data_IF_003638589901
#
_entry.id   IF_003638589901
#
_cell.length_a   1.000
_cell.length_b   1.000
_cell.length_c   1.000
_cell.angle_alpha   90.00
_cell.angle_beta   90.00
_cell.angle_gamma   90.00
#
_symmetry.space_group_name_H-M   'P 1'
#
loop_
_entity.id
_entity.type
_entity.pdbx_description
1 polymer ?
#
# COMPACT_ATOMS: atom_id res chain seq x y z
N UNK A 1 -9.77 18.29 4.91
CA UNK A 1 -8.91 17.10 4.14
C UNK A 1 -7.78 17.73 3.47
N UNK A 2 -6.31 17.04 4.22
CA UNK A 2 -4.83 17.91 4.37
C UNK A 2 -4.20 16.73 4.05
N UNK A 3 -3.00 16.72 3.21
CA UNK A 3 -2.37 15.90 2.95
C UNK A 3 -1.34 15.50 4.34
N UNK A 4 -0.49 14.61 4.89
CA UNK A 4 0.75 14.50 5.90
C UNK A 4 1.79 14.78 5.18
N UNK A 5 2.19 16.26 5.53
CA UNK A 5 3.83 16.39 5.50
C UNK A 5 4.97 15.14 6.21
N UNK A 6 5.71 15.01 5.73
CA UNK A 6 6.94 14.38 5.97
C UNK A 6 7.44 14.43 7.53
N UNK A 7 6.78 15.26 8.34
CA UNK A 7 7.34 15.31 9.69
C UNK A 7 6.03 14.87 11.07
N UNK A 8 4.77 14.97 10.20
CA UNK A 8 3.43 14.07 10.29
C UNK A 8 3.34 12.75 10.28
N UNK A 9 3.77 12.29 8.98
CA UNK A 9 4.53 10.49 8.44
C UNK A 9 5.30 10.39 9.51
N UNK A 10 6.39 10.89 9.13
CA UNK A 10 7.92 10.69 10.86
C UNK A 10 6.73 10.14 12.28
N UNK A 11 6.15 10.92 12.88
CA UNK A 11 5.77 11.31 14.22
C UNK A 11 4.40 9.43 13.69
N UNK A 12 3.83 9.40 12.61
CA UNK A 12 2.88 8.38 12.99
C UNK A 12 3.15 7.13 12.54
N UNK A 13 4.41 6.94 11.54
CA UNK A 13 5.36 5.84 12.08
C UNK A 13 6.04 5.48 13.00
N UNK A 14 6.22 6.10 13.99
CA UNK A 14 6.50 5.97 15.09
C UNK A 14 5.69 5.14 16.28
N UNK A 15 4.75 5.36 15.92
CA UNK A 15 3.39 5.48 16.92
C UNK A 15 2.44 3.89 16.18
N UNK A 16 3.30 3.79 14.77
CA UNK A 16 2.08 2.75 14.11
C UNK A 16 2.77 2.62 12.89
N UNK A 17 3.15 0.71 12.67
CA UNK A 17 3.75 0.81 11.78
C UNK A 17 3.32 1.13 10.09
N UNK A 18 2.74 2.26 9.53
CA UNK A 18 2.06 2.46 8.46
C UNK A 18 2.15 2.02 7.49
N UNK A 19 4.01 1.69 6.85
CA UNK A 19 4.30 1.24 6.35
C UNK A 19 5.56 0.09 7.04
N UNK A 20 5.82 -0.70 6.38
CA UNK A 20 6.77 -1.78 6.37
C UNK A 20 7.01 -2.84 5.44
N UNK A 21 7.77 -2.45 5.53
CA UNK A 21 9.49 -2.22 6.06
C UNK A 21 9.34 -0.87 6.10
N UNK A 22 9.57 0.03 6.71
CA UNK A 22 10.18 1.66 6.67
C UNK A 22 11.24 2.22 6.31
N UNK A 23 11.96 3.13 5.51
CA UNK A 23 12.80 3.52 4.85
C UNK A 23 13.14 4.81 4.97
N UNK A 24 13.36 5.71 5.92
CA UNK A 24 13.50 7.41 5.62
C UNK A 24 14.36 7.63 4.13
N UNK A 25 14.87 6.59 3.52
CA UNK A 25 15.70 7.40 2.27
C UNK A 25 13.94 7.26 1.25
N UNK A 26 13.31 6.86 1.45
CA UNK A 26 12.30 6.38 0.78
C UNK A 26 11.16 7.75 0.96
N UNK A 27 11.23 8.44 2.19
CA UNK A 27 10.30 9.26 2.18
C UNK A 27 10.92 10.60 1.02
N UNK A 28 9.46 11.51 0.57
CA UNK A 28 9.53 12.64 -0.03
C UNK A 28 8.96 13.59 1.03
N UNK A 29 8.71 14.81 0.26
CA UNK A 29 8.12 15.96 0.45
C UNK A 29 6.89 15.92 1.53
N UNK A 30 5.61 14.96 0.98
CA UNK A 30 4.34 15.07 0.93
C UNK A 30 3.84 13.05 1.04
N UNK A 31 4.76 12.27 1.23
CA UNK A 31 4.71 10.87 1.68
C UNK A 31 5.38 10.09 1.23
N UNK A 32 5.31 8.92 0.50
CA UNK A 32 6.94 7.86 0.74
C UNK A 32 6.48 7.08 -0.89
N UNK A 33 7.68 6.69 -0.97
CA UNK A 33 7.94 5.91 -2.19
C UNK A 33 7.70 4.16 -2.01
N UNK A 34 7.12 3.59 -2.41
CA UNK A 34 6.83 2.10 -2.40
C UNK A 34 7.79 1.61 -3.06
N UNK A 35 8.42 0.49 -2.73
CA UNK A 35 8.68 -0.50 -3.48
C UNK A 35 8.89 -1.96 -4.17
N UNK A 36 9.59 -2.35 -5.26
CA UNK A 36 8.61 -3.55 -5.75
C UNK A 36 9.36 -4.72 -5.05
N UNK A 37 8.45 -5.84 -4.76
CA UNK A 37 8.55 -6.82 -4.32
C UNK A 37 9.23 -7.63 -4.72
N UNK A 38 9.18 -8.02 -6.20
CA UNK A 38 10.03 -9.53 -6.56
C UNK A 38 10.58 -8.46 -8.07
N UNK A 39 11.58 -9.37 -9.18
CA UNK A 39 11.74 -8.89 -10.56
C UNK A 39 10.79 -9.38 -10.95
N UNK A 40 10.00 -8.06 -12.06
CA UNK A 40 8.53 -8.44 -12.59
C UNK A 40 9.39 -8.06 -14.49
N UNK A 41 9.23 -9.37 -15.40
CA UNK A 41 9.13 -8.58 -16.94
C UNK A 41 7.53 -8.61 -17.45
N UNK A 42 7.62 -7.47 -18.39
CA UNK A 42 6.51 -7.37 -18.64
C UNK A 42 6.32 -6.99 -20.63
N UNK A 43 5.73 -8.03 -21.13
CA UNK A 43 5.95 -8.12 -22.13
C UNK A 43 5.36 -6.41 -22.89
N UNK A 44 5.16 -6.32 -23.98
CA UNK A 44 4.48 -5.42 -24.56
C UNK A 44 2.85 -5.95 -24.95
N UNK A 45 2.13 -4.82 -24.57
CA UNK A 45 1.05 -5.15 -23.92
C UNK A 45 0.35 -6.59 -23.54
N UNK A 46 0.83 -6.95 -22.71
CA UNK A 46 1.16 -7.58 -21.86
C UNK A 46 0.61 -6.73 -20.34
N UNK A 47 -0.65 -7.25 -19.83
CA UNK A 47 -1.43 -7.15 -18.46
C UNK A 47 -0.37 -7.83 -16.99
N UNK A 48 -0.39 -6.90 -16.10
CA UNK A 48 0.06 -7.63 -14.96
C UNK A 48 0.32 -6.71 -13.77
N UNK A 49 -0.22 -7.59 -12.42
CA UNK A 49 0.11 -7.01 -11.27
C UNK A 49 1.76 -7.21 -10.86
N UNK A 50 2.02 -5.85 -10.25
CA UNK A 50 3.20 -5.20 -9.46
C UNK A 50 2.92 -4.81 -8.11
N UNK A 51 3.55 -6.16 -6.91
CA UNK A 51 3.22 -6.22 -5.83
C UNK A 51 3.72 -5.09 -4.77
N UNK A 52 3.60 -4.71 -4.20
CA UNK A 52 4.27 -3.50 -3.55
C UNK A 52 4.92 -4.48 -2.40
N UNK A 53 6.49 -4.23 -1.78
CA UNK A 53 7.29 -4.77 -1.41
C UNK A 53 7.11 -4.07 0.27
N UNK A 54 6.14 -3.04 0.89
CA UNK A 54 6.28 -2.82 1.60
C UNK A 54 4.46 -3.31 1.73
N UNK A 55 3.98 -3.54 3.38
CA UNK A 55 2.75 -3.16 3.84
C UNK A 55 2.11 -1.94 4.12
N UNK A 56 0.93 -1.37 3.63
CA UNK A 56 0.58 -0.45 4.12
C UNK A 56 -0.37 -0.35 5.04
N UNK A 57 -0.68 0.23 6.28
CA UNK A 57 -1.73 0.12 6.83
C UNK A 57 -1.77 1.50 7.09
N UNK A 58 -3.59 1.92 7.38
CA UNK A 58 -3.82 3.05 7.20
C UNK A 58 -4.74 3.02 8.51
N UNK A 59 -4.54 3.76 9.44
CA UNK A 59 -5.18 4.18 10.60
C UNK A 59 -6.97 4.84 9.93
N UNK A 60 -7.68 4.86 10.71
CA UNK A 60 -9.27 4.89 10.57
C UNK A 60 -9.39 6.33 10.15
N UNK A 61 -9.07 6.77 10.56
CA UNK A 61 -8.62 8.52 10.00
C UNK A 61 -7.83 8.58 8.73
N UNK A 62 -7.42 8.11 8.66
CA UNK A 62 -6.24 8.06 7.09
C UNK A 62 -6.79 7.43 6.68
N UNK A 63 -6.54 8.10 5.10
CA UNK A 63 -6.84 7.63 3.64
C UNK A 63 -5.64 7.96 3.12
N UNK A 64 -4.98 6.80 2.18
CA UNK A 64 -3.71 7.09 1.37
C UNK A 64 -4.57 7.17 -0.15
N UNK A 65 -3.44 8.02 -0.97
CA UNK A 65 -3.51 7.53 -2.54
C UNK A 65 -2.13 7.71 -3.48
N UNK A 66 -2.41 6.90 -4.24
CA UNK A 66 -1.16 6.28 -4.80
C UNK A 66 -1.17 7.04 -6.38
N UNK A 67 0.17 7.62 -6.55
CA UNK A 67 0.49 8.14 -8.11
C UNK A 67 1.70 7.31 -8.22
N UNK A 68 1.87 7.02 -9.76
CA UNK A 68 3.13 6.35 -10.62
C UNK A 68 3.66 7.18 -10.55
N UNK A 69 5.37 6.93 -10.42
CA UNK A 69 6.75 7.55 -10.59
C UNK A 69 6.71 7.89 -12.07
N UNK A 70 6.76 9.12 -12.22
CA UNK A 70 6.48 9.70 -13.74
C UNK A 70 7.45 8.79 -14.78
N UNK A 71 9.33 8.39 -13.94
CA UNK A 71 9.52 7.51 -15.02
C UNK A 71 9.05 6.40 -15.78
N UNK A 72 8.41 5.40 -14.92
CA UNK A 72 7.42 4.86 -15.63
C UNK A 72 6.31 5.36 -17.02
N UNK A 73 5.66 5.79 -16.50
CA UNK A 73 5.08 6.64 -17.48
C UNK A 73 5.55 6.90 -18.64
N UNK A 74 6.70 7.77 -18.39
CA UNK A 74 7.32 8.35 -19.33
C UNK A 74 8.26 6.75 -20.41
N UNK A 75 8.18 5.92 -19.60
CA UNK A 75 8.77 4.48 -20.39
C UNK A 75 7.71 3.92 -21.23
N UNK A 76 6.58 4.42 -21.36
CA UNK A 76 5.59 3.69 -21.96
C UNK A 76 4.59 2.60 -21.04
N UNK A 77 4.48 2.58 -19.36
CA UNK A 77 3.83 1.91 -18.51
C UNK A 77 2.73 2.62 -18.03
N UNK A 78 1.06 1.84 -18.85
CA UNK A 78 0.18 2.36 -18.17
C UNK A 78 -0.33 1.91 -16.76
N UNK A 79 -0.54 2.56 -15.86
CA UNK A 79 -1.34 1.85 -14.89
C UNK A 79 -2.53 2.19 -14.71
N UNK A 80 -3.56 0.96 -14.67
CA UNK A 80 -5.07 0.74 -14.67
C UNK A 80 -5.70 1.10 -13.96
N UNK A 81 -5.23 1.36 -12.34
CA UNK A 81 -5.73 1.20 -10.97
C UNK A 81 -5.46 2.62 -10.87
N UNK A 82 -6.46 3.68 -10.34
CA UNK A 82 -6.16 5.32 -9.55
C UNK A 82 -6.59 4.22 -8.41
N UNK A 83 -5.26 4.03 -7.50
CA UNK A 83 -5.15 3.46 -6.15
C UNK A 83 -5.86 4.50 -4.90
N UNK A 84 -6.76 4.73 -4.49
CA UNK A 84 -6.99 4.93 -3.55
C UNK A 84 -6.90 3.22 -1.79
N UNK A 85 -6.38 4.19 -1.03
CA UNK A 85 -6.21 3.14 0.31
C UNK A 85 -7.76 3.60 0.47
N UNK A 86 -8.51 2.61 1.28
CA UNK A 86 -9.08 3.25 2.23
C UNK A 86 -8.52 3.07 3.90
N UNK A 87 -9.32 3.87 4.72
CA UNK A 87 -9.39 3.26 5.85
C UNK A 87 -9.50 2.36 6.60
N UNK A 88 -7.92 1.75 7.46
CA UNK A 88 -8.42 0.68 7.79
C UNK A 88 -7.58 -0.33 7.25
N UNK A 89 -7.22 0.10 6.24
CA UNK A 89 -6.87 -1.16 4.82
C UNK A 89 -5.21 -1.39 5.95
N UNK A 90 -4.91 -2.78 5.58
CA UNK A 90 -3.70 -3.46 5.72
C UNK A 90 -3.21 -4.28 5.00
N UNK A 91 -2.46 -4.12 3.95
CA UNK A 91 -1.62 -5.25 3.03
C UNK A 91 -0.58 -4.74 2.01
N UNK A 92 -0.74 -5.57 1.21
CA UNK A 92 0.57 -4.81 0.22
C UNK A 92 -0.43 -4.74 -1.15
N UNK A 93 0.00 -3.13 -2.08
CA UNK A 93 -0.83 -2.94 -2.68
C UNK A 93 -0.46 -3.75 -4.06
N UNK A 94 -1.67 -4.18 -4.82
CA UNK A 94 -1.19 -4.99 -6.21
C UNK A 94 -1.44 -3.55 -6.85
N UNK A 95 -1.01 -3.51 -8.10
CA UNK A 95 -0.54 -2.47 -9.12
C UNK A 95 -0.87 -2.59 -10.26
N UNK A 96 -2.00 -2.39 -11.13
CA UNK A 96 -2.15 -3.33 -12.46
C UNK A 96 -1.67 -2.26 -13.33
N UNK A 97 -0.38 -3.35 -14.33
CA UNK A 97 -0.04 -2.34 -15.15
C UNK A 97 0.05 -2.87 -16.99
N UNK A 98 0.01 -2.23 -17.78
CA UNK A 98 0.22 -2.77 -19.15
C UNK A 98 2.06 -1.70 -19.66
N UNK A 99 2.05 -2.89 -20.58
CA UNK A 99 3.22 -1.81 -21.22
C UNK A 99 2.56 -1.69 -22.83
N UNK A 100 2.67 -0.63 -22.78
CA UNK A 100 2.01 0.47 -24.44
C UNK A 100 3.34 0.93 -24.62
N UNK A 101 4.61 1.04 -24.35
CA UNK A 101 5.83 1.21 -25.01
C UNK A 101 6.17 1.52 -26.40
N UNK A 102 6.40 2.49 -26.86
CA UNK A 102 6.45 2.42 -28.59
C UNK A 102 7.38 1.74 -29.13
N UNK A 103 8.13 1.46 -28.96
CA UNK A 103 9.28 0.22 -29.31
C UNK A 103 8.98 -0.99 -29.36
N UNK A 104 7.86 -1.45 -28.33
CA UNK A 104 7.12 -3.21 -28.02
C UNK A 104 8.15 -3.60 -28.10
N UNK A 105 9.19 -2.93 -26.97
CA UNK A 105 10.37 -3.85 -26.05
C UNK A 105 9.91 -4.61 -25.08
N UNK A 106 10.01 -4.81 -24.18
CA UNK A 106 10.36 -6.00 -22.77
C UNK A 106 10.66 -4.66 -22.07
N UNK A 107 9.47 -4.77 -20.45
CA UNK A 107 10.38 -3.75 -19.46
C UNK A 107 10.01 -4.91 -18.56
N UNK A 108 11.79 -4.52 -17.94
CA UNK A 108 11.92 -5.42 -16.20
C UNK A 108 12.02 -4.12 -15.33
N UNK A 109 11.18 -4.51 -14.39
CA UNK A 109 11.08 -3.75 -12.79
C UNK A 109 12.00 -4.64 -11.90
N UNK A 110 12.75 -4.05 -11.60
CA UNK A 110 13.52 -4.71 -10.43
C UNK A 110 12.95 -4.72 -8.85
N UNK A 111 13.21 -5.86 -8.26
CA UNK A 111 13.00 -6.09 -7.00
C UNK A 111 13.32 -4.74 -6.39
N UNK A 112 12.95 -4.24 -5.18
CA UNK A 112 13.20 -2.94 -4.78
C UNK A 112 13.28 -1.91 -5.67
N UNK A 113 12.72 -2.08 -6.69
CA UNK A 113 12.67 -0.28 -7.45
C UNK A 113 11.74 0.45 -6.60
N UNK A 114 12.05 1.89 -6.81
CA UNK A 114 11.24 2.96 -6.10
C UNK A 114 10.17 2.90 -7.56
N UNK A 115 8.93 2.47 -7.09
CA UNK A 115 7.83 2.38 -7.74
C UNK A 115 6.66 3.57 -7.65
N UNK A 116 5.89 3.61 -6.78
CA UNK A 116 4.71 4.86 -6.46
C UNK A 116 4.72 5.51 -5.49
N UNK A 117 4.77 6.67 -5.51
CA UNK A 117 4.23 7.66 -4.36
C UNK A 117 3.55 7.20 -3.90
N UNK A 118 3.32 7.82 -2.22
CA UNK A 118 1.63 7.17 -1.92
C UNK A 118 2.06 8.20 -0.74
N UNK A 119 0.90 8.76 -0.65
CA UNK A 119 0.16 10.17 0.45
C UNK A 119 -0.83 9.71 1.03
N UNK A 120 -0.51 10.09 2.12
CA UNK A 120 -1.64 10.37 3.71
C UNK A 120 -2.58 11.55 3.28
N UNK A 121 -3.62 11.21 3.50
CA UNK A 121 -4.49 12.30 3.56
C UNK A 121 -5.33 12.08 5.09
N UNK A 122 -5.77 13.23 5.74
CA UNK A 122 -6.39 12.99 6.89
C UNK A 122 -8.21 12.82 6.61
N UNK A 123 -8.62 12.23 7.18
CA UNK A 123 -9.96 11.88 6.82
C UNK A 123 -11.18 12.52 7.72
N UNK A 124 -11.87 13.54 7.45
CA UNK A 124 -13.05 13.82 8.44
C UNK A 124 -14.41 13.26 8.75
N UNK A 125 -14.67 13.13 9.69
CA UNK A 125 -15.83 12.19 10.09
C UNK A 125 -15.60 10.78 10.98
N UNK A 126 -16.67 10.43 10.82
CA UNK A 126 -16.87 9.06 11.63
C UNK A 126 -15.85 8.04 11.13
N UNK A 127 -15.14 7.25 11.52
CA UNK A 127 -14.74 6.31 10.98
C UNK A 127 -15.90 5.06 10.53
N UNK A 128 -15.47 4.37 9.02
CA UNK A 128 -15.98 3.37 8.74
C UNK A 128 -14.60 2.99 7.67
N UNK A 129 -14.08 1.90 8.67
CA UNK A 129 -12.84 0.89 8.44
C UNK A 129 -13.22 -0.22 7.03
N UNK A 130 -12.02 0.05 6.64
CA UNK A 130 -12.17 -1.37 5.18
C UNK A 130 -12.54 -2.96 5.51
N UNK A 131 -13.73 -3.05 5.00
CA UNK A 131 -13.96 -4.74 5.57
C UNK A 131 -14.07 -5.29 3.96
N UNK A 132 -13.22 -4.98 3.11
CA UNK A 132 -13.21 -6.03 2.10
C UNK A 132 -12.19 -6.78 2.09
N UNK A 133 -12.29 -8.09 1.19
CA UNK A 133 -11.83 -9.16 1.09
C UNK A 133 -9.90 -9.43 0.79
N UNK A 134 -9.85 -7.83 0.51
CA UNK A 134 -8.50 -7.80 0.03
C UNK A 134 -7.55 -7.04 1.84
N UNK A 135 -8.32 -7.65 2.75
CA UNK A 135 -7.41 -7.12 3.77
C UNK A 135 -6.72 -8.36 4.23
N UNK A 136 -5.42 -8.14 4.72
CA UNK A 136 -4.25 -8.84 4.61
C UNK A 136 -3.32 -9.17 3.36
N UNK A 137 -4.27 -8.87 2.34
CA UNK A 137 -3.22 -9.44 0.80
C UNK A 137 -2.14 -9.16 0.40
N UNK A 138 -1.16 -10.50 -0.02
CA UNK A 138 0.23 -10.98 0.18
C UNK A 138 0.99 -10.76 1.51
N UNK A 139 0.33 -10.58 2.70
CA UNK A 139 0.72 -11.04 4.18
C UNK A 139 1.03 -12.34 3.95
N UNK A 140 2.48 -12.39 5.06
CA UNK A 140 2.55 -14.18 5.69
C UNK A 140 1.76 -14.06 6.99
N UNK A 141 1.55 -14.87 7.67
CA UNK A 141 0.92 -15.40 9.10
C UNK A 141 1.91 -14.39 9.69
N UNK A 142 3.69 -13.81 9.85
CA UNK A 142 4.17 -13.74 10.89
C UNK A 142 4.04 -12.17 10.49
N UNK A 143 4.09 -10.91 9.47
CA UNK A 143 3.73 -10.46 9.51
C UNK A 143 1.94 -9.89 9.92
N UNK A 144 0.99 -10.89 9.78
CA UNK A 144 -0.42 -10.63 9.89
C UNK A 144 -0.03 -10.33 12.09
N UNK A 145 0.56 -11.70 12.17
CA UNK A 145 0.79 -11.54 13.71
C UNK A 145 1.42 -10.07 14.18
N UNK A 146 2.33 -9.80 13.51
CA UNK A 146 2.87 -8.60 14.12
C UNK A 146 2.20 -7.18 14.09
N UNK A 147 1.02 -7.11 13.56
CA UNK A 147 0.18 -6.11 13.11
C UNK A 147 -1.05 -6.31 14.02
N UNK A 148 -1.49 -7.44 14.52
CA UNK A 148 -2.80 -7.54 15.47
C UNK A 148 -2.86 -6.75 16.75
N UNK A 149 -1.35 -6.06 17.45
CA UNK A 149 -1.10 -5.23 18.52
C UNK A 149 -1.45 -3.57 17.93
N UNK A 150 -1.37 -3.64 17.31
CA UNK A 150 -1.32 -2.30 16.16
C UNK A 150 -3.03 -2.18 15.50
N UNK A 151 -3.26 -3.04 15.64
CA UNK A 151 -4.92 -3.71 15.08
C UNK A 151 -5.98 -3.31 16.26
N UNK A 152 -5.42 -3.87 17.23
CA UNK A 152 -6.44 -3.89 18.28
C UNK A 152 -6.45 -2.15 19.09
N UNK A 153 -5.60 -1.71 19.06
CA UNK A 153 -5.31 -0.25 19.61
C UNK A 153 -5.83 0.86 18.44
N UNK A 154 -5.86 0.45 17.14
CA UNK A 154 -6.45 1.23 15.80
C UNK A 154 -8.00 1.23 15.66
N UNK A 155 -8.82 -0.01 15.69
CA UNK A 155 -9.88 -0.24 15.58
C UNK A 155 -10.83 -0.44 17.26
N UNK A 156 -9.98 -0.90 17.82
CA UNK A 156 -10.48 -0.68 19.52
C UNK A 156 -11.72 -1.41 19.58
N UNK A 157 -12.93 -0.76 19.76
CA UNK A 157 -13.80 -1.74 20.04
C UNK A 157 -14.61 -2.31 18.95
N UNK A 158 -14.06 -2.09 17.75
CA UNK A 158 -14.67 -2.97 16.44
C UNK A 158 -13.91 -3.90 15.81
N UNK A 159 -12.40 -4.15 16.87
CA UNK A 159 -11.50 -4.97 16.38
C UNK A 159 -11.90 -6.51 16.03
N UNK A 160 -12.75 -7.49 16.91
CA UNK A 160 -13.21 -8.56 16.82
C UNK A 160 -14.47 -9.20 15.90
N UNK A 161 -15.00 -7.84 15.93
CA UNK A 161 -15.90 -7.44 14.84
C UNK A 161 -15.22 -7.30 13.52
N UNK A 162 -14.78 -6.63 13.15
CA UNK A 162 -14.13 -6.81 11.96
C UNK A 162 -12.76 -8.06 11.57
N UNK A 163 -12.44 -8.98 12.47
CA UNK A 163 -11.25 -9.59 12.83
C UNK A 163 -12.27 -10.78 11.99
N UNK A 164 -13.44 -10.64 12.72
CA UNK A 164 -14.92 -12.30 12.14
C UNK A 164 -14.90 -11.88 10.53
N UNK A 165 -15.10 -10.49 10.42
CA UNK A 165 -15.18 -9.93 8.65
C UNK A 165 -13.70 -10.70 7.77
N UNK A 166 -12.89 -10.56 8.31
CA UNK A 166 -11.65 -10.37 7.24
C UNK A 166 -11.58 -11.78 7.66
N UNK A 167 -12.09 -13.16 8.52
CA UNK A 167 -11.72 -14.57 8.80
C UNK A 167 -10.16 -14.35 8.85
N UNK A 168 -10.08 -13.42 9.87
CA UNK A 168 -8.41 -13.42 10.97
C UNK A 168 -7.72 -14.54 11.22
N UNK A 169 -8.65 -15.03 12.26
CA UNK A 169 -8.37 -16.62 12.86
C UNK A 169 -8.16 -17.16 11.85
N UNK A 170 -8.96 -17.25 11.02
CA UNK A 170 -8.01 -18.35 9.69
C UNK A 170 -7.25 -18.37 8.92
N UNK A 171 -6.93 -17.06 8.66
CA UNK A 171 -5.19 -16.25 7.78
C UNK A 171 -4.30 -16.82 9.18
N UNK A 172 -4.51 -17.23 10.23
CA UNK A 172 -3.88 -17.62 11.45
C UNK A 172 -3.48 -18.85 11.59
N UNK A 173 -4.05 -19.85 11.15
CA UNK A 173 -3.98 -21.05 11.37
C UNK A 173 -3.09 -21.74 10.27
#
# INVERSE_FOLDING_TARGET
MSILGRSELLKLVKKIPIIHPFDENYMDGDGYVLTVMEDVKLQYLEHRNVISREIVFTPTNIVAHLTAKSRYGRAGLSFLNAAKVHSGFIGRLALEIVNLNNEREPVIIKKGDPFMHIEFIRREGEPSPYEGEYQFQYMTKEEIEFYIPYMKRVFGKDFERLASKWKLYEKLR
#
